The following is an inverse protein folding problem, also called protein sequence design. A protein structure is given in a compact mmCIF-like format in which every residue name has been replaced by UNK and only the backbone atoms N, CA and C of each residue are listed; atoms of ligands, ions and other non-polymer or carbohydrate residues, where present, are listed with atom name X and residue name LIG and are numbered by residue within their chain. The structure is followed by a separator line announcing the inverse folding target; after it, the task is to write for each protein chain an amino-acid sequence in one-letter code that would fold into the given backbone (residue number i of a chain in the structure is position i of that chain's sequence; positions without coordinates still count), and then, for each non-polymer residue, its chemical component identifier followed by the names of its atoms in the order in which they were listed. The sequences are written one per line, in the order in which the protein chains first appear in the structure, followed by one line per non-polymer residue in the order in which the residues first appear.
data_IF_429336332679
#
_entry.id   IF_429336332679
#
_cell.length_a   1.000
_cell.length_b   1.000
_cell.length_c   1.000
_cell.angle_alpha   90.00
_cell.angle_beta   90.00
_cell.angle_gamma   90.00
#
_symmetry.space_group_name_H-M   'P 1'
#
loop_
_entity.id
_entity.type
_entity.pdbx_description
1 polymer ?
#
# COMPACT_ATOMS: atom_id res chain seq x y z
N UNK A 1 -14.85 -29.97 -9.83
CA UNK A 1 -14.76 -28.82 -8.79
C UNK A 1 -13.52 -27.54 -9.53
N UNK A 2 -13.56 -27.50 -10.79
CA UNK A 2 -13.12 -26.28 -11.27
C UNK A 2 -13.78 -25.65 -11.94
N UNK A 3 -15.26 -25.89 -12.11
CA UNK A 3 -16.08 -24.92 -12.68
C UNK A 3 -16.42 -24.08 -12.07
N UNK A 4 -16.62 -23.97 -10.71
CA UNK A 4 -17.19 -22.85 -10.32
C UNK A 4 -16.09 -21.35 -10.12
N UNK A 5 -15.10 -21.92 -10.39
CA UNK A 5 -13.81 -20.93 -9.98
C UNK A 5 -13.93 -19.38 -11.25
N UNK A 6 -14.37 -19.91 -12.35
CA UNK A 6 -14.22 -19.62 -13.76
C UNK A 6 -15.39 -18.31 -13.99
N UNK A 7 -16.39 -18.72 -13.73
CA UNK A 7 -17.09 -17.82 -13.62
C UNK A 7 -17.72 -16.60 -12.37
N UNK A 8 -16.96 -16.94 -11.05
CA UNK A 8 -16.30 -15.81 -10.64
C UNK A 8 -15.78 -14.45 -10.94
N UNK A 9 -14.42 -15.05 -12.05
CA UNK A 9 -13.79 -13.91 -12.40
C UNK A 9 -14.25 -13.15 -13.47
N UNK A 10 -15.54 -13.83 -14.72
CA UNK A 10 -15.89 -12.92 -15.10
C UNK A 10 -16.91 -11.61 -14.58
N UNK A 11 -17.25 -12.13 -13.88
CA UNK A 11 -18.33 -11.23 -13.46
C UNK A 11 -17.68 -9.73 -12.16
N UNK A 12 -16.38 -10.29 -11.99
CA UNK A 12 -15.61 -8.81 -11.28
C UNK A 12 -14.98 -7.80 -12.72
N UNK A 13 -14.82 -8.71 -13.59
CA UNK A 13 -14.59 -8.12 -15.02
C UNK A 13 -15.33 -6.85 -15.30
N UNK A 14 -16.71 -7.64 -15.31
CA UNK A 14 -17.91 -6.65 -16.32
C UNK A 14 -18.20 -5.54 -15.10
N UNK A 15 -17.90 -5.45 -13.78
CA UNK A 15 -18.52 -4.77 -12.65
C UNK A 15 -17.85 -3.49 -12.57
N UNK A 16 -15.84 -4.31 -12.83
CA UNK A 16 -15.15 -3.42 -12.86
C UNK A 16 -14.94 -1.95 -14.15
N UNK A 17 -15.98 -2.80 -15.41
CA UNK A 17 -16.17 -1.99 -16.68
C UNK A 17 -17.35 -0.96 -16.14
N UNK A 18 -18.32 -1.61 -16.07
CA UNK A 18 -19.52 -0.64 -15.79
C UNK A 18 -19.47 0.32 -14.91
N UNK A 19 -18.44 0.75 -13.85
CA UNK A 19 -18.01 1.62 -13.05
C UNK A 19 -17.05 2.63 -13.66
N UNK A 20 -16.45 2.45 -14.53
CA UNK A 20 -15.62 3.27 -15.38
C UNK A 20 -16.22 4.15 -16.19
N UNK A 21 -17.63 3.98 -16.85
CA UNK A 21 -18.35 4.58 -17.39
C UNK A 21 -19.16 5.34 -17.27
N UNK A 22 -18.84 5.82 -15.99
CA UNK A 22 -19.89 6.81 -14.87
C UNK A 22 -18.83 7.70 -14.72
N UNK A 23 -17.62 7.26 -14.52
CA UNK A 23 -16.81 8.60 -13.87
C UNK A 23 -16.33 9.46 -14.95
N UNK A 24 -16.85 9.12 -16.45
CA UNK A 24 -16.30 9.99 -17.49
C UNK A 24 -16.88 11.67 -17.67
N UNK A 25 -17.95 11.83 -17.04
CA UNK A 25 -18.99 12.82 -16.66
C UNK A 25 -19.09 14.02 -15.60
N UNK A 26 -18.12 13.42 -14.69
CA UNK A 26 -18.05 14.46 -13.32
C UNK A 26 -16.78 15.14 -13.35
N UNK A 27 -17.01 16.23 -14.18
CA UNK A 27 -15.96 17.34 -13.41
C UNK A 27 -16.00 17.48 -12.35
N UNK A 28 -14.66 17.58 -11.93
CA UNK A 28 -14.03 16.91 -10.71
C UNK A 28 -14.57 18.01 -9.60
N UNK A 29 -15.54 17.68 -8.56
CA UNK A 29 -16.03 18.69 -7.73
C UNK A 29 -15.11 18.82 -6.73
N UNK A 30 -15.18 20.55 -6.17
CA UNK A 30 -14.28 20.85 -5.19
C UNK A 30 -14.29 19.61 -3.79
N UNK A 31 -14.72 18.97 -3.78
CA UNK A 31 -14.63 17.29 -3.18
C UNK A 31 -13.50 16.55 -3.26
N UNK A 32 -13.31 16.32 -4.74
CA UNK A 32 -12.61 15.49 -5.60
C UNK A 32 -11.25 16.20 -5.55
N UNK A 33 -11.00 17.31 -5.83
CA UNK A 33 -10.23 18.35 -5.16
C UNK A 33 -9.05 18.37 -3.85
N UNK A 34 -10.02 18.72 -3.45
CA UNK A 34 -9.74 18.46 -1.48
C UNK A 34 -9.48 16.87 -1.44
N UNK A 35 -10.36 15.78 -1.77
CA UNK A 35 -9.40 14.75 -1.38
C UNK A 35 -8.30 14.19 -2.19
N UNK A 36 -8.25 14.85 -3.65
CA UNK A 36 -6.76 14.47 -4.27
C UNK A 36 -5.64 15.16 -3.10
N UNK A 37 -5.91 16.92 -2.41
CA UNK A 37 -4.87 16.77 -1.97
C UNK A 37 -4.84 16.33 -0.70
N UNK A 38 -5.55 16.07 0.21
CA UNK A 38 -5.27 15.49 1.29
C UNK A 38 -5.04 13.92 1.09
N UNK A 39 -4.77 13.07 0.02
CA UNK A 39 -4.66 12.43 -0.69
C UNK A 39 -2.97 12.06 -0.71
N UNK A 40 -2.77 13.49 -1.74
CA UNK A 40 -1.42 13.41 -1.54
C UNK A 40 -0.50 14.29 -0.59
N UNK A 41 -1.09 14.63 0.37
CA UNK A 41 -0.65 15.56 1.46
C UNK A 41 -0.48 14.15 2.24
N UNK A 42 -1.47 13.01 2.98
CA UNK A 42 -1.18 11.85 3.31
C UNK A 42 0.02 10.79 2.68
N UNK A 43 -0.46 10.88 1.69
CA UNK A 43 0.90 9.77 0.72
C UNK A 43 2.40 10.84 1.00
N UNK A 44 2.42 12.01 1.09
CA UNK A 44 3.35 12.50 1.00
C UNK A 44 3.92 12.51 2.35
N UNK A 45 3.30 12.32 3.53
CA UNK A 45 3.39 12.43 4.94
C UNK A 45 4.15 11.03 5.24
N UNK A 46 3.13 10.03 5.00
CA UNK A 46 3.12 8.77 5.14
C UNK A 46 4.27 7.97 4.52
N UNK A 47 5.01 8.65 3.55
CA UNK A 47 6.39 8.32 2.67
C UNK A 47 7.10 8.57 3.59
N UNK A 48 7.04 9.81 4.36
CA UNK A 48 8.90 10.57 5.19
C UNK A 48 8.58 9.19 6.52
N UNK A 49 7.43 8.59 6.93
CA UNK A 49 7.02 7.70 7.84
C UNK A 49 6.99 6.90 7.54
N UNK A 50 7.80 6.45 6.59
CA UNK A 50 8.42 4.63 5.91
C UNK A 50 8.91 3.89 7.38
N UNK A 51 9.69 4.18 8.02
CA UNK A 51 10.34 3.22 9.12
C UNK A 51 9.02 2.64 10.37
N UNK A 52 8.22 3.98 10.63
CA UNK A 52 7.03 3.64 11.39
C UNK A 52 5.92 3.82 10.91
N UNK A 53 5.50 4.21 9.96
CA UNK A 53 4.38 3.73 9.28
C UNK A 53 2.80 2.88 9.96
N UNK A 54 3.57 1.68 9.84
CA UNK A 54 2.84 0.76 10.74
C UNK A 54 2.62 0.99 12.70
N UNK A 55 4.27 1.57 12.58
CA UNK A 55 3.99 1.86 14.25
C UNK A 55 2.92 2.75 14.92
N UNK A 56 3.00 3.68 13.91
CA UNK A 56 1.90 5.25 14.11
C UNK A 56 0.53 4.57 14.16
N UNK A 57 0.80 3.73 12.59
CA UNK A 57 -1.03 2.98 12.30
C UNK A 57 -1.53 2.99 13.74
N UNK A 58 -0.78 1.62 14.25
CA UNK A 58 -1.75 0.97 15.28
C UNK A 58 -1.25 1.51 16.83
N UNK A 59 -0.39 2.47 17.17
CA UNK A 59 -0.88 3.75 18.04
C UNK A 59 -1.40 4.26 17.90
N UNK A 60 -1.93 5.28 16.70
CA UNK A 60 -2.81 6.35 16.70
C UNK A 60 -4.42 5.27 16.56
N UNK A 61 -4.49 4.18 16.15
CA UNK A 61 -6.01 3.54 16.10
C UNK A 61 -6.25 3.09 17.67
N UNK A 62 -4.80 2.68 18.46
CA UNK A 62 -4.99 2.83 20.08
C UNK A 62 -5.36 3.61 20.85
N UNK A 63 -4.59 4.78 20.41
CA UNK A 63 -5.50 5.75 20.97
C UNK A 63 -6.72 5.95 20.76
N UNK A 64 -7.36 6.13 19.92
CA UNK A 64 -8.94 5.89 19.17
C UNK A 64 -9.45 5.03 20.32
N UNK A 65 -9.38 3.78 20.08
CA UNK A 65 -10.29 2.97 21.17
C UNK A 65 -10.05 3.28 22.70
N UNK A 66 -8.97 3.98 22.94
CA UNK A 66 -8.57 4.62 24.74
C UNK A 66 -9.44 5.49 24.69
N UNK A 67 -10.02 6.32 23.91
CA UNK A 67 -10.66 7.91 23.80
C UNK A 67 -11.85 7.27 24.06
N UNK A 68 -12.54 6.32 23.24
CA UNK A 68 -13.48 5.64 23.11
C UNK A 68 -14.09 5.46 24.33
N UNK A 69 -13.17 4.12 25.20
CA UNK A 69 -13.73 3.61 26.19
C UNK A 69 -13.25 5.17 27.36
N UNK A 70 -12.68 5.82 27.57
CA UNK A 70 -12.56 7.33 28.12
C UNK A 70 -14.04 7.86 27.88
N UNK A 71 -14.66 8.09 27.12
CA UNK A 71 -15.65 8.85 26.92
C UNK A 71 -16.89 8.09 27.18
N UNK A 72 -16.95 6.66 26.50
CA UNK A 72 -18.02 6.02 27.27
C UNK A 72 -17.84 5.58 29.10
N UNK A 73 -16.64 5.92 29.44
CA UNK A 73 -16.53 5.85 30.71
C UNK A 73 -16.90 6.96 31.81
N UNK A 74 -16.71 7.72 30.98
CA UNK A 74 -17.38 8.99 31.65
C UNK A 74 -18.53 9.66 31.30
N UNK A 75 -18.98 8.76 30.29
CA UNK A 75 -20.98 8.91 30.22
C UNK A 75 -21.25 8.50 30.92
N UNK A 76 -21.02 6.93 31.65
CA UNK A 76 -21.32 5.95 32.28
C UNK A 76 -21.72 6.66 34.08
N UNK A 77 -19.57 7.19 34.22
CA UNK A 77 -20.04 7.79 35.38
C UNK A 77 -21.11 9.24 36.07
N UNK A 78 -21.25 10.03 34.52
CA UNK A 78 -21.94 11.11 34.81
C UNK A 78 -23.52 10.93 34.83
N UNK A 79 -23.59 9.77 33.84
CA UNK A 79 -25.13 9.21 34.28
C UNK A 79 -25.51 8.66 35.53
N UNK A 80 -24.58 7.86 36.19
CA UNK A 80 -24.50 7.82 37.40
C UNK A 80 -25.34 8.51 38.57
N UNK A 81 -24.03 10.13 38.61
CA UNK A 81 -24.21 11.13 39.13
C UNK A 81 -25.60 11.72 39.21
N UNK A 82 -25.96 11.72 37.71
CA UNK A 82 -27.33 12.20 37.51
C UNK A 82 -28.58 11.71 38.50
N UNK A 83 -28.24 10.84 38.89
CA UNK A 83 -29.94 10.32 39.88
C UNK A 83 -30.37 9.29 38.82
N UNK A 84 -30.25 8.95 37.45
CA UNK A 84 -31.06 8.31 36.89
C UNK A 84 -30.86 6.19 37.30
N UNK A 85 -31.59 6.07 38.36
CA UNK A 85 -31.39 5.38 39.02
C UNK A 85 -31.91 3.57 38.29
N UNK A 86 -31.60 3.05 38.00
CA UNK A 86 -31.43 1.60 37.62
C UNK A 86 -31.31 1.77 35.85
N UNK A 87 -30.24 2.00 35.02
CA UNK A 87 -30.03 1.55 34.13
C UNK A 87 -30.14 -0.12 34.26
N UNK A 88 -31.32 -0.73 33.26
CA UNK A 88 -31.36 -2.42 33.59
C UNK A 88 -29.83 -2.83 33.66
N UNK A 89 -29.45 -3.75 34.44
CA UNK A 89 -28.42 -4.17 34.26
C UNK A 89 -27.71 -5.05 33.74
N UNK A 90 -28.49 -5.40 32.77
CA UNK A 90 -28.11 -6.09 31.39
C UNK A 90 -27.28 -4.73 30.66
N UNK A 91 -27.59 -3.20 30.40
CA UNK A 91 -27.05 -2.81 29.91
C UNK A 91 -25.92 -1.70 30.46
N UNK A 92 -25.34 -2.04 32.20
CA UNK A 92 -24.70 -1.22 32.63
C UNK A 92 -23.53 -2.79 32.53
N UNK A 93 -23.91 -4.11 31.98
CA UNK A 93 -22.67 -5.43 32.26
C UNK A 93 -22.27 -5.23 30.31
N UNK A 94 -23.35 -4.97 29.79
CA UNK A 94 -22.66 -4.20 28.28
C UNK A 94 -22.09 -3.35 28.25
N UNK A 95 -21.78 -2.01 28.90
CA UNK A 95 -21.13 -1.28 28.82
C UNK A 95 -19.27 -1.63 29.84
N UNK A 96 -19.84 -2.10 30.77
CA UNK A 96 -18.39 -2.59 31.05
C UNK A 96 -17.73 -3.41 30.26
N UNK A 97 -18.23 -4.69 29.57
CA UNK A 97 -17.76 -5.31 28.45
C UNK A 97 -17.27 -4.95 27.32
N UNK A 98 -18.14 -3.60 26.99
CA UNK A 98 -17.66 -2.88 25.81
C UNK A 98 -16.17 -2.40 26.26
N UNK A 99 -16.02 -1.63 27.28
CA UNK A 99 -15.09 -1.16 27.87
C UNK A 99 -13.73 -1.86 27.86
N UNK A 100 -14.06 -3.10 28.48
CA UNK A 100 -13.21 -4.25 28.75
C UNK A 100 -12.46 -4.91 27.03
N UNK A 101 -13.36 -4.85 26.32
CA UNK A 101 -12.85 -5.35 24.87
C UNK A 101 -12.37 -3.97 24.21
N UNK A 102 -12.69 -2.59 24.47
CA UNK A 102 -12.15 -1.87 23.83
C UNK A 102 -10.87 -1.42 24.51
N UNK A 103 -10.75 -1.90 25.68
CA UNK A 103 -9.25 -1.66 26.34
C UNK A 103 -8.11 -3.00 25.97
N UNK A 104 -8.49 -4.24 25.58
CA UNK A 104 -7.79 -5.03 25.26
C UNK A 104 -7.50 -5.16 24.13
N UNK A 105 -8.48 -4.37 23.01
CA UNK A 105 -7.84 -4.06 21.75
C UNK A 105 -7.08 -3.50 21.90
N UNK A 106 -7.06 -1.91 22.57
CA UNK A 106 -6.07 -0.87 22.44
C UNK A 106 -4.61 -1.96 22.72
N UNK A 107 -4.47 -2.33 23.91
CA UNK A 107 -3.47 -3.54 24.26
C UNK A 107 -2.61 -4.29 23.09
N UNK A 108 -3.98 -5.09 22.28
CA UNK A 108 -3.22 -6.02 21.38
C UNK A 108 -2.50 -5.06 20.21
N UNK A 109 -2.93 -3.86 19.94
CA UNK A 109 -2.85 -2.84 19.18
C UNK A 109 -1.54 -2.38 19.18
N UNK A 110 -1.15 -1.91 20.58
CA UNK A 110 0.02 -1.27 21.46
C UNK A 110 0.99 -2.41 21.25
N UNK A 111 0.90 -3.36 21.31
CA UNK A 111 1.84 -4.86 21.32
C UNK A 111 1.61 -5.00 20.05
N UNK A 112 1.56 -4.96 18.97
CA UNK A 112 1.80 -4.80 17.40
C UNK A 112 2.42 -3.56 17.18
N UNK A 113 2.45 -2.23 17.62
CA UNK A 113 2.72 -1.41 17.04
C UNK A 113 4.15 -1.26 17.71
N UNK A 114 4.23 -2.06 19.05
CA UNK A 114 5.78 -2.41 19.53
C UNK A 114 6.82 -3.73 18.46
N UNK A 115 6.00 -4.53 18.00
CA UNK A 115 6.53 -5.74 17.32
C UNK A 115 6.91 -5.05 15.75
N UNK A 116 6.33 -3.99 15.06
CA UNK A 116 6.55 -3.57 13.79
C UNK A 116 7.37 -2.29 14.46
N UNK A 117 7.92 -2.25 15.63
CA UNK A 117 8.78 -0.98 15.81
C UNK A 117 10.18 -1.32 14.78
N UNK A 118 10.99 -0.60 14.27
CA UNK A 118 11.95 -0.72 13.34
C UNK A 118 13.19 -1.20 14.25
N UNK A 119 14.18 -2.23 13.35
CA UNK A 119 14.99 -2.51 14.25
C UNK A 119 16.47 -1.78 14.34
N UNK A 120 16.31 -0.85 13.50
CA UNK A 120 17.26 0.38 13.45
C UNK A 120 17.21 1.75 14.03
N UNK A 121 16.19 1.48 15.10
CA UNK A 121 15.78 2.93 15.47
C UNK A 121 15.27 2.68 17.21
N UNK A 122 16.83 3.00 18.16
CA UNK A 122 16.37 3.12 19.63
C UNK A 122 14.95 3.52 20.03
N UNK A 123 14.41 3.02 20.76
CA UNK A 123 13.14 3.46 21.45
C UNK A 123 13.32 4.54 22.40
N UNK A 124 12.65 5.60 22.28
CA UNK A 124 12.23 6.52 23.34
C UNK A 124 12.30 6.11 25.08
N UNK A 125 13.56 6.38 25.67
CA UNK A 125 13.47 6.45 27.31
C UNK A 125 12.08 6.39 27.83
N UNK A 126 11.19 6.99 27.41
CA UNK A 126 10.17 7.38 28.33
C UNK A 126 8.71 5.68 28.06
N UNK A 127 8.98 5.61 26.33
CA UNK A 127 8.24 4.49 26.24
C UNK A 127 8.49 2.96 26.49
N UNK A 128 10.12 3.11 26.73
CA UNK A 128 10.31 1.76 27.42
C UNK A 128 9.83 1.52 28.88
N UNK A 129 10.10 2.54 29.43
CA UNK A 129 9.44 2.79 30.85
C UNK A 129 8.04 2.47 30.84
N UNK A 130 7.39 3.02 29.84
CA UNK A 130 5.97 2.42 29.79
C UNK A 130 6.12 1.31 29.71
N UNK A 131 6.18 0.46 28.60
CA UNK A 131 6.59 -1.13 28.00
C UNK A 131 6.74 -1.77 29.63
N UNK A 132 7.60 -1.12 30.02
CA UNK A 132 7.82 -2.27 31.54
C UNK A 132 7.22 -2.05 32.53
N UNK A 133 6.64 -0.91 32.91
CA UNK A 133 5.47 -0.57 33.71
C UNK A 133 4.22 -1.70 33.45
N UNK A 134 4.22 -2.21 31.93
CA UNK A 134 2.91 -2.83 31.99
C UNK A 134 3.44 -4.15 31.46
N UNK A 135 4.58 -4.51 31.99
CA UNK A 135 4.91 -6.03 31.68
C UNK A 135 5.52 -6.72 30.98
N UNK A 136 5.31 -5.66 29.69
CA UNK A 136 5.77 -6.12 28.51
C UNK A 136 7.26 -6.42 28.23
N UNK A 137 7.58 -7.35 27.15
CA UNK A 137 8.79 -7.74 27.17
C UNK A 137 9.17 -6.71 25.67
N UNK A 138 10.08 -5.80 26.09
CA UNK A 138 10.45 -4.71 25.13
C UNK A 138 11.93 -5.92 23.87
N UNK A 139 11.10 -6.23 22.92
CA UNK A 139 12.63 -7.02 21.87
C UNK A 139 13.66 -6.23 22.33
N UNK A 140 14.35 -7.49 23.01
CA UNK A 140 16.30 -7.17 23.16
C UNK A 140 16.63 -6.95 21.99
N UNK A 141 17.00 -5.64 21.33
CA UNK A 141 18.01 -5.41 20.75
C UNK A 141 19.34 -6.44 20.78
N UNK A 142 19.28 -7.58 20.47
CA UNK A 142 20.23 -8.39 19.66
C UNK A 142 21.85 -7.48 19.52
N UNK A 143 22.23 -6.94 20.42
CA UNK A 143 23.50 -6.26 19.65
C UNK A 143 24.55 -7.12 19.48
N UNK A 144 24.82 -6.91 17.85
CA UNK A 144 25.42 -7.43 17.32
C UNK A 144 27.14 -7.38 17.77
N UNK A 145 26.87 -9.15 18.54
CA UNK A 145 28.53 -9.89 19.17
C UNK A 145 29.44 -9.28 18.64
N UNK A 146 30.30 -8.17 18.60
CA UNK A 146 31.39 -7.90 17.84
C UNK A 146 32.02 -9.32 18.03
N UNK A 147 32.21 -9.88 17.19
CA UNK A 147 32.86 -11.43 16.89
C UNK A 147 33.99 -10.36 16.13
N UNK A 148 34.98 -10.59 16.20
CA UNK A 148 36.15 -10.21 16.48
C UNK A 148 36.34 -11.18 14.63
N UNK A 149 36.90 -10.34 13.41
CA UNK A 149 36.94 -10.82 12.43
C UNK A 149 38.36 -11.78 11.99
N UNK A 150 37.83 -12.84 12.03
CA UNK A 150 39.17 -14.07 11.94
C UNK A 150 38.88 -13.98 10.36
N UNK A 151 40.12 -14.02 9.75
CA UNK A 151 40.45 -13.84 8.02
C UNK A 151 39.87 -15.08 7.57
N UNK A 152 38.97 -15.42 6.87
CA UNK A 152 39.39 -16.31 5.57
C UNK A 152 38.84 -15.61 4.02
N UNK A 153 39.20 -16.17 3.49
CA UNK A 153 39.46 -15.22 2.02
C UNK A 153 38.30 -15.76 1.13
N UNK A 154 37.79 -14.51 0.46
CA UNK A 154 37.50 -14.53 -0.81
C UNK A 154 36.07 -15.44 -1.49
N UNK A 155 34.98 -15.34 -1.50
CA UNK A 155 34.24 -15.57 -2.19
C UNK A 155 33.06 -14.12 -3.25
N UNK A 156 33.53 -14.00 -4.31
CA UNK A 156 33.14 -12.43 -4.89
C UNK A 156 31.66 -12.91 -5.38
N UNK A 157 31.14 -11.77 -4.97
CA UNK A 157 29.68 -11.05 -5.95
C UNK A 157 28.00 -11.59 -5.46
N UNK A 158 27.18 -11.09 -5.01
CA UNK A 158 25.99 -10.61 -5.55
C UNK A 158 25.88 -9.71 -5.61
N UNK A 159 26.23 -8.15 -5.62
CA UNK A 159 25.25 -6.93 -6.12
C UNK A 159 25.17 -6.66 -7.94
N UNK A 160 25.43 -7.41 -8.65
CA UNK A 160 25.05 -7.05 -9.69
C UNK A 160 23.66 -7.32 -10.21
N UNK A 161 22.58 -8.30 -9.68
CA UNK A 161 21.40 -8.66 -9.70
C UNK A 161 20.26 -7.51 -9.04
N UNK A 162 20.41 -6.89 -7.98
CA UNK A 162 19.74 -5.89 -7.61
C UNK A 162 19.57 -4.78 -8.58
N UNK A 163 20.80 -4.16 -9.43
CA UNK A 163 20.32 -2.97 -9.97
C UNK A 163 19.58 -3.74 -11.28
N UNK A 164 19.35 -5.06 -11.69
CA UNK A 164 19.00 -5.31 -13.70
C UNK A 164 17.50 -5.18 -12.76
N UNK A 165 16.69 -5.59 -12.17
CA UNK A 165 15.63 -5.58 -12.05
C UNK A 165 14.45 -4.33 -11.92
N UNK A 166 15.76 -3.16 -11.51
CA UNK A 166 14.93 -1.99 -11.15
C UNK A 166 14.99 -1.23 -12.56
N UNK A 167 16.39 -1.81 -13.52
CA UNK A 167 16.61 -0.99 -14.18
C UNK A 167 15.05 -1.37 -15.36
N UNK A 168 15.14 -3.01 -15.23
CA UNK A 168 13.80 -3.44 -16.13
C UNK A 168 12.47 -3.25 -15.59
N UNK A 169 12.29 -2.69 -14.82
CA UNK A 169 11.02 -2.01 -14.22
C UNK A 169 10.67 -0.90 -14.98
N UNK A 170 11.63 0.05 -14.91
CA UNK A 170 11.78 1.31 -15.33
C UNK A 170 11.41 1.52 -17.09
N UNK A 171 12.59 0.24 -17.71
CA UNK A 171 12.21 0.42 -18.59
C UNK A 171 11.02 -0.57 -19.49
N UNK A 172 10.10 -0.94 -18.86
CA UNK A 172 9.04 -1.79 -18.88
C UNK A 172 7.67 -0.23 -19.08
N UNK A 173 8.07 0.22 -17.82
CA UNK A 173 7.37 1.67 -17.80
C UNK A 173 7.74 2.81 -18.50
N UNK A 174 8.68 2.92 -19.56
CA UNK A 174 8.89 4.14 -19.88
C UNK A 174 8.11 3.52 -21.43
N UNK A 175 8.26 2.42 -21.71
CA UNK A 175 7.89 1.81 -22.97
C UNK A 175 6.29 1.99 -22.86
N UNK A 176 5.44 1.18 -21.81
CA UNK A 176 3.95 1.91 -21.88
C UNK A 176 3.50 2.90 -21.47
N UNK A 177 4.38 4.16 -21.07
CA UNK A 177 4.14 5.70 -21.07
C UNK A 177 4.06 6.04 -22.59
N UNK A 178 5.39 5.92 -23.46
CA UNK A 178 5.11 6.04 -24.85
C UNK A 178 4.35 5.48 -25.31
N UNK A 179 3.73 4.30 -25.47
CA UNK A 179 2.76 3.79 -26.67
C UNK A 179 1.59 4.43 -25.89
N UNK A 180 1.15 4.47 -24.58
CA UNK A 180 -0.30 5.18 -24.10
C UNK A 180 0.31 7.45 -24.88
N UNK A 181 1.52 7.51 -25.11
CA UNK A 181 1.57 8.72 -25.39
C UNK A 181 1.15 9.28 -26.84
N UNK A 182 1.61 8.02 -28.10
CA UNK A 182 1.36 7.38 -29.38
C UNK A 182 -0.40 7.56 -29.74
N UNK A 183 -1.38 7.55 -28.56
CA UNK A 183 -2.63 7.23 -28.78
C UNK A 183 -3.10 5.89 -29.23
N UNK A 184 -2.24 4.82 -28.47
CA UNK A 184 -2.68 3.49 -29.06
C UNK A 184 -3.12 3.04 -27.69
N UNK A 185 -4.18 1.78 -27.96
CA UNK A 185 -5.28 1.42 -27.13
C UNK A 185 -3.72 -0.01 -26.13
N UNK A 186 -4.40 0.17 -25.16
CA UNK A 186 -3.51 -0.60 -24.12
C UNK A 186 -3.72 -2.17 -24.41
N UNK A 187 -4.84 -2.15 -25.18
CA UNK A 187 -4.70 -3.83 -25.62
C UNK A 187 -3.50 -4.16 -27.20
N UNK A 188 -3.21 -3.17 -27.77
CA UNK A 188 -2.13 -3.45 -28.67
C UNK A 188 -0.84 -2.79 -28.06
N UNK A 189 -0.74 -2.27 -26.90
CA UNK A 189 0.65 -2.47 -26.12
C UNK A 189 0.89 -3.47 -25.68
N UNK A 190 -0.34 -4.45 -25.04
CA UNK A 190 0.20 -5.74 -24.38
C UNK A 190 0.52 -6.96 -25.73
N UNK A 191 -0.12 -6.50 -26.79
CA UNK A 191 0.05 -7.33 -27.90
C UNK A 191 1.35 -7.31 -28.04
N UNK A 192 2.01 -6.23 -28.56
CA UNK A 192 3.32 -5.69 -28.50
C UNK A 192 4.24 -6.14 -27.69
N UNK A 193 4.27 -6.19 -26.41
CA UNK A 193 4.64 -6.84 -25.16
C UNK A 193 4.92 -8.10 -25.37
N UNK A 194 3.76 -8.90 -25.55
CA UNK A 194 3.55 -10.74 -25.59
C UNK A 194 4.45 -11.28 -27.07
N UNK A 195 4.10 -10.50 -27.98
CA UNK A 195 5.06 -9.89 -29.47
C UNK A 195 6.95 -10.17 -28.93
N UNK A 196 6.97 -9.70 -27.70
CA UNK A 196 8.67 -9.57 -26.96
C UNK A 196 8.95 -8.28 -27.37
N UNK A 197 8.63 -7.11 -27.99
CA UNK A 197 8.55 -5.65 -27.86
C UNK A 197 8.61 -5.22 -26.59
N UNK A 198 9.63 -4.96 -25.88
CA UNK A 198 9.29 -4.61 -24.18
C UNK A 198 9.98 -3.17 -24.10
N UNK A 199 10.90 -2.76 -24.92
CA UNK A 199 11.74 -1.51 -24.72
C UNK A 199 11.51 -0.58 -26.57
N UNK A 200 11.25 0.81 -26.03
CA UNK A 200 11.50 1.95 -26.89
C UNK A 200 12.13 1.52 -28.57
N UNK A 201 13.58 1.40 -27.86
CA UNK A 201 14.64 0.73 -29.08
C UNK A 201 14.12 -0.16 -29.99
N UNK A 202 13.50 -1.46 -29.38
CA UNK A 202 13.24 -2.63 -29.39
C UNK A 202 12.10 -2.11 -30.72
N UNK A 203 11.01 -1.48 -30.02
CA UNK A 203 9.86 -1.10 -30.96
C UNK A 203 10.63 0.29 -32.49
N UNK A 204 11.54 0.92 -32.36
CA UNK A 204 12.61 1.57 -33.24
C UNK A 204 13.22 0.60 -34.00
N UNK A 205 13.66 0.00 -33.08
CA UNK A 205 14.73 -1.49 -34.45
C UNK A 205 13.59 -2.44 -35.09
N UNK A 206 12.16 -2.83 -34.66
CA UNK A 206 11.22 -3.68 -34.86
C UNK A 206 11.18 -3.36 -36.94
N UNK A 207 10.67 -4.54 -37.57
CA UNK A 207 10.96 -4.15 -39.03
C UNK A 207 9.13 -3.34 -39.39
N UNK A 208 8.52 -2.80 -39.57
CA UNK A 208 7.29 -2.20 -40.16
C UNK A 208 6.21 -4.08 -40.17
N UNK A 209 6.89 -4.82 -40.76
CA UNK A 209 6.09 -6.00 -41.58
C UNK A 209 6.18 -6.59 -40.16
N UNK A 210 7.04 -6.26 -39.52
CA UNK A 210 6.79 -7.58 -37.70
C UNK A 210 6.11 -6.86 -36.68
N UNK A 211 5.35 -5.74 -36.88
CA UNK A 211 4.92 -4.93 -36.30
C UNK A 211 3.03 -5.25 -37.07
N UNK A 212 3.32 -5.08 -37.97
CA UNK A 212 2.19 -5.98 -38.80
C UNK A 212 1.14 -7.47 -38.15
N UNK A 213 1.90 -8.26 -38.53
CA UNK A 213 2.18 -9.52 -37.63
C UNK A 213 1.34 -9.49 -36.57
N UNK A 214 1.56 -9.08 -35.96
CA UNK A 214 1.11 -8.24 -34.48
C UNK A 214 -0.36 -8.31 -34.71
N UNK A 215 -1.43 -9.11 -34.34
CA UNK A 215 -2.93 -9.38 -34.22
C UNK A 215 -3.15 -7.96 -33.42
N UNK A 216 -4.20 -7.10 -34.15
CA UNK A 216 -4.70 -5.94 -33.99
C UNK A 216 -3.72 -4.41 -34.20
N UNK A 217 -2.66 -4.34 -34.58
CA UNK A 217 -1.59 -3.69 -34.93
C UNK A 217 -2.34 -3.35 -36.71
N UNK A 218 -2.63 -2.24 -36.99
CA UNK A 218 -2.97 -1.67 -38.36
C UNK A 218 -1.87 -0.85 -38.34
N UNK A 219 -1.42 -0.48 -40.34
CA UNK A 219 -0.55 0.53 -40.81
C UNK A 219 -0.88 1.86 -40.31
N UNK A 220 -2.06 2.20 -39.75
CA UNK A 220 -2.06 3.44 -39.22
C UNK A 220 -1.36 3.73 -37.08
N UNK A 221 -1.88 2.54 -37.12
CA UNK A 221 -1.23 2.13 -35.14
C UNK A 221 0.63 2.37 -35.79
N UNK A 222 0.81 1.71 -36.66
CA UNK A 222 2.69 1.67 -37.00
C UNK A 222 2.86 3.23 -37.15
N UNK A 223 2.20 3.68 -37.95
CA UNK A 223 2.45 5.07 -38.82
C UNK A 223 2.38 6.17 -36.97
N UNK A 224 1.56 5.88 -36.53
CA UNK A 224 1.59 6.82 -34.99
C UNK A 224 2.59 6.37 -33.77
N UNK A 225 2.94 5.33 -33.75
CA UNK A 225 4.14 4.32 -32.77
C UNK A 225 5.57 5.02 -33.69
N UNK A 226 5.70 5.12 -34.53
CA UNK A 226 6.83 5.58 -35.40
C UNK A 226 7.10 6.84 -35.24
N UNK A 227 5.91 7.94 -35.65
CA UNK A 227 6.11 9.13 -35.29
C UNK A 227 6.09 9.66 -34.00
N UNK A 228 5.96 8.97 -33.06
CA UNK A 228 5.95 9.21 -31.84
C UNK A 228 7.20 8.82 -30.84
N UNK A 229 8.06 7.41 -31.61
CA UNK A 229 8.90 7.16 -30.54
C UNK A 229 9.77 7.41 -31.60
N UNK A 230 10.13 7.78 -33.07
CA UNK A 230 11.50 8.84 -33.38
C UNK A 230 11.33 10.43 -32.75
N UNK A 231 10.36 10.98 -32.46
CA UNK A 231 10.53 12.13 -31.80
C UNK A 231 11.12 12.12 -30.33
N UNK A 232 11.37 10.60 -29.43
CA UNK A 232 11.97 10.38 -28.44
C UNK A 232 12.88 10.06 -28.45
N UNK A 233 13.88 9.48 -29.67
CA UNK A 233 15.18 9.38 -29.98
C UNK A 233 15.90 10.80 -30.26
#
# INVERSE_FOLDING_TARGET
MLRTAVDFQITDVYKVLAMQDHEFYADPTVFDYWQRRVGDWFCGHSRKLRPYGWALAFTSMAVLFALTAFAMFGATLAGRMGGEGQMAWNQSMAQVITIMIALLACQVLLQQALRSWPTGITMPRRLRRLVRQCGWEVPVMALPSSSRPRHSPRTRRPERRKASIASERAAVQAFFSGVRAAGVNVSIARALFNAGIRTPLQLCSASDERLLSIRGVGPVTVCKLRTQFDRAA
#
